data_IF_545332297644
#
_entry.id   IF_545332297644
#
_cell.length_a   1.000
_cell.length_b   1.000
_cell.length_c   1.000
_cell.angle_alpha   90.00
_cell.angle_beta   90.00
_cell.angle_gamma   90.00
#
_symmetry.space_group_name_H-M   'P 1'
#
loop_
_entity.id
_entity.type
_entity.pdbx_description
1 polymer ?
#
# COMPACT_ATOMS: atom_id res chain seq x y z
N UNK A 1 40.19 56.11 -7.73
CA UNK A 1 40.88 56.70 -9.05
C UNK A 1 41.21 55.59 -10.23
N UNK A 2 40.30 55.69 -11.53
CA UNK A 2 40.80 55.47 -12.68
C UNK A 2 40.73 54.27 -13.03
N UNK A 3 40.16 53.64 -14.23
CA UNK A 3 39.15 53.79 -15.01
C UNK A 3 39.32 52.89 -16.24
N UNK A 4 37.97 52.61 -16.38
CA UNK A 4 37.18 51.63 -17.94
C UNK A 4 38.08 50.86 -18.85
N UNK A 5 37.72 49.66 -19.22
CA UNK A 5 36.96 49.73 -20.38
C UNK A 5 36.14 48.35 -20.80
N UNK A 6 34.73 48.78 -21.40
CA UNK A 6 33.74 47.76 -22.29
C UNK A 6 34.50 47.78 -23.45
N UNK A 7 34.08 46.43 -24.47
CA UNK A 7 33.73 46.62 -25.94
C UNK A 7 32.40 45.91 -25.69
N UNK A 8 31.13 46.74 -26.17
CA UNK A 8 30.62 46.99 -27.29
C UNK A 8 30.15 45.73 -28.33
N UNK A 9 28.55 46.15 -28.85
CA UNK A 9 27.90 45.08 -29.08
C UNK A 9 28.17 44.81 -30.54
N UNK A 10 27.44 43.77 -30.90
CA UNK A 10 27.31 43.26 -32.53
C UNK A 10 25.53 43.43 -32.63
N UNK A 11 25.00 44.49 -33.34
CA UNK A 11 23.46 44.43 -33.83
C UNK A 11 23.15 43.77 -35.23
N UNK A 12 22.19 43.68 -35.86
CA UNK A 12 21.63 43.58 -36.72
C UNK A 12 21.31 41.91 -37.33
N UNK A 13 20.00 41.61 -37.34
CA UNK A 13 18.61 42.18 -38.19
C UNK A 13 18.30 41.83 -39.47
N UNK A 14 17.38 41.43 -39.66
CA UNK A 14 16.26 40.78 -40.63
C UNK A 14 16.50 39.17 -41.03
N UNK A 15 15.24 38.69 -41.42
CA UNK A 15 14.33 39.33 -42.33
C UNK A 15 13.01 38.04 -42.39
N UNK A 16 11.62 38.70 -42.52
CA UNK A 16 10.65 38.52 -42.39
C UNK A 16 10.28 37.38 -43.78
N UNK A 17 9.00 36.83 -44.52
CA UNK A 17 8.39 36.37 -45.49
C UNK A 17 8.22 35.17 -45.71
N UNK A 18 6.94 34.30 -45.76
CA UNK A 18 5.64 34.74 -46.62
C UNK A 18 4.77 33.91 -45.62
N UNK A 19 3.72 35.05 -46.13
CA UNK A 19 2.11 34.53 -45.56
C UNK A 19 1.57 34.03 -47.13
N UNK A 20 1.17 32.44 -46.86
CA UNK A 20 0.44 32.43 -48.36
C UNK A 20 -1.01 31.94 -48.17
N UNK A 21 -2.01 32.45 -48.18
CA UNK A 21 -3.85 32.31 -48.37
C UNK A 21 -3.67 30.95 -49.13
N UNK A 22 -4.43 29.87 -48.83
CA UNK A 22 -4.64 29.16 -50.02
C UNK A 22 -5.90 27.92 -49.34
N UNK A 23 -7.19 28.06 -49.65
CA UNK A 23 -8.32 27.23 -49.53
C UNK A 23 -8.24 26.01 -49.81
N UNK A 24 -9.59 24.96 -49.82
CA UNK A 24 -9.77 23.74 -50.38
C UNK A 24 -8.98 22.71 -49.93
N UNK A 25 -9.26 21.72 -48.75
CA UNK A 25 -9.25 20.46 -48.83
C UNK A 25 -9.74 19.72 -47.56
N UNK A 26 -10.86 19.59 -47.86
CA UNK A 26 -11.91 19.13 -46.32
C UNK A 26 -11.62 17.54 -47.01
N UNK A 27 -10.03 17.16 -46.26
CA UNK A 27 -10.02 15.86 -46.07
C UNK A 27 -11.32 15.05 -44.96
N UNK A 28 -12.09 14.46 -45.75
CA UNK A 28 -13.18 13.63 -45.30
C UNK A 28 -12.62 12.35 -44.67
N UNK A 29 -12.15 12.24 -43.28
CA UNK A 29 -11.75 11.17 -42.57
C UNK A 29 -12.85 9.88 -42.90
N UNK A 30 -12.87 9.19 -43.71
CA UNK A 30 -13.22 8.36 -43.63
C UNK A 30 -13.16 7.67 -42.16
N UNK A 31 -14.28 7.25 -41.21
CA UNK A 31 -14.12 6.34 -39.80
C UNK A 31 -13.55 5.08 -40.67
N UNK A 32 -12.52 5.03 -40.37
CA UNK A 32 -11.85 3.03 -40.59
C UNK A 32 -13.05 2.34 -38.85
N UNK A 33 -14.01 1.60 -39.74
CA UNK A 33 -14.96 0.94 -38.62
C UNK A 33 -14.83 -0.36 -38.24
N UNK A 34 -13.98 -0.34 -37.06
CA UNK A 34 -13.95 -1.53 -36.39
C UNK A 34 -14.93 -2.25 -36.04
N UNK A 35 -14.82 -4.04 -36.67
CA UNK A 35 -15.58 -4.56 -36.15
C UNK A 35 -15.64 -4.42 -34.92
N UNK A 36 -17.46 -4.34 -34.62
CA UNK A 36 -17.76 -3.95 -33.21
C UNK A 36 -17.66 -2.55 -32.61
N UNK A 37 -17.54 -1.60 -33.25
CA UNK A 37 -17.84 -0.47 -32.89
C UNK A 37 -19.25 0.13 -33.56
N UNK A 38 -19.43 0.64 -32.16
CA UNK A 38 -21.43 1.06 -32.61
C UNK A 38 -20.95 2.37 -33.38
N UNK A 39 -22.19 2.75 -34.53
CA UNK A 39 -21.78 3.69 -35.27
C UNK A 39 -22.35 5.19 -34.46
N UNK A 40 -21.78 6.39 -34.73
CA UNK A 40 -22.08 7.31 -34.09
C UNK A 40 -23.75 7.80 -34.63
N UNK A 41 -24.48 7.60 -33.83
CA UNK A 41 -25.98 8.06 -34.48
C UNK A 41 -25.77 10.26 -34.58
N UNK A 42 -27.14 10.37 -35.25
CA UNK A 42 -26.93 11.72 -36.08
C UNK A 42 -27.88 12.23 -35.11
N UNK A 43 -27.47 13.62 -34.54
CA UNK A 43 -28.31 14.78 -33.43
C UNK A 43 -29.90 14.35 -34.05
N UNK A 44 -30.66 14.15 -33.51
CA UNK A 44 -31.90 13.97 -33.47
C UNK A 44 -32.29 12.79 -33.16
N UNK A 45 -31.83 11.34 -33.81
CA UNK A 45 -33.03 10.19 -34.23
C UNK A 45 -32.58 9.54 -32.01
N UNK A 46 -33.74 9.79 -31.78
CA UNK A 46 -33.98 8.75 -30.44
C UNK A 46 -34.69 7.83 -30.78
N UNK A 47 -33.34 6.83 -30.88
CA UNK A 47 -33.63 4.93 -30.84
C UNK A 47 -34.72 4.57 -29.62
N UNK A 48 -35.85 4.64 -29.75
CA UNK A 48 -36.83 3.98 -28.01
C UNK A 48 -36.14 2.45 -28.13
N UNK A 49 -35.93 2.57 -26.76
CA UNK A 49 -34.97 1.03 -26.27
C UNK A 49 -35.97 0.38 -25.97
N UNK A 50 -35.68 -0.98 -26.44
CA UNK A 50 -36.69 -2.10 -26.33
C UNK A 50 -37.20 -2.31 -25.12
N UNK A 51 -38.37 -2.37 -24.74
CA UNK A 51 -38.83 -2.90 -23.14
C UNK A 51 -38.06 -3.79 -22.79
N UNK A 52 -37.93 -3.73 -21.62
CA UNK A 52 -37.54 -5.05 -20.46
C UNK A 52 -38.19 -5.43 -19.45
N UNK A 53 -38.16 -6.54 -20.22
CA UNK A 53 -39.11 -7.93 -19.54
C UNK A 53 -38.57 -7.35 -17.51
N UNK A 54 -39.68 -7.39 -17.11
CA UNK A 54 -39.75 -6.84 -15.51
C UNK A 54 -38.49 -7.70 -14.88
N UNK A 55 -37.17 -7.30 -14.56
CA UNK A 55 -36.57 -7.45 -13.13
C UNK A 55 -36.70 -6.87 -12.35
N UNK A 56 -37.48 -7.18 -11.04
CA UNK A 56 -37.62 -5.52 -9.92
C UNK A 56 -36.05 -5.29 -9.80
N UNK A 57 -36.01 -3.84 -10.28
CA UNK A 57 -34.57 -3.44 -9.82
C UNK A 57 -34.48 -2.92 -8.35
N UNK A 58 -33.73 -4.01 -7.92
CA UNK A 58 -33.35 -3.91 -6.50
C UNK A 58 -32.95 -2.20 -6.28
N UNK A 59 -33.65 -1.06 -5.60
CA UNK A 59 -33.06 -0.13 -5.49
C UNK A 59 -31.70 0.09 -5.49
N UNK A 60 -30.43 0.85 -5.29
CA UNK A 60 -28.90 0.58 -5.42
C UNK A 60 -28.92 0.83 -3.84
N UNK A 61 -28.21 -0.33 -3.03
CA UNK A 61 -28.28 -0.27 -1.69
C UNK A 61 -26.92 0.82 -1.40
N UNK A 62 -27.16 1.49 -0.72
CA UNK A 62 -25.82 2.62 -0.27
C UNK A 62 -24.73 1.63 -0.34
N UNK A 63 -23.59 1.94 -0.99
CA UNK A 63 -22.77 1.38 -1.14
C UNK A 63 -21.76 2.04 0.13
N UNK A 64 -22.14 1.21 1.02
CA UNK A 64 -20.95 1.36 2.56
C UNK A 64 -19.66 1.15 2.34
N UNK A 65 -18.63 1.82 2.87
CA UNK A 65 -17.19 1.56 2.88
C UNK A 65 -17.47 -0.54 3.47
N UNK A 66 -16.66 -1.50 2.54
CA UNK A 66 -16.68 -2.76 2.94
C UNK A 66 -15.70 -2.85 4.36
N UNK A 67 -15.95 -3.97 5.42
CA UNK A 67 -15.15 -4.05 6.40
C UNK A 67 -14.01 -4.54 6.02
N UNK A 68 -13.19 -4.03 6.43
CA UNK A 68 -11.29 -4.55 6.35
C UNK A 68 -11.24 -5.10 7.96
N UNK A 69 -9.96 -6.26 7.53
CA UNK A 69 -9.31 -6.35 8.72
C UNK A 69 -8.60 -4.70 9.31
N UNK A 70 -8.86 -5.17 10.66
CA UNK A 70 -8.19 -3.94 11.22
C UNK A 70 -6.67 -4.46 12.10
N UNK A 71 -5.75 -4.33 11.93
CA UNK A 71 -4.33 -5.29 12.35
C UNK A 71 -4.44 -5.15 14.00
N UNK A 72 -3.94 -6.38 14.23
CA UNK A 72 -3.77 -5.97 15.99
C UNK A 72 -2.21 -7.19 16.02
N UNK A 73 -1.47 -6.29 17.13
CA UNK A 73 -0.14 -7.18 17.87
C UNK A 73 -0.15 -8.53 17.61
N UNK A 74 -1.12 -9.43 17.81
CA UNK A 74 -1.47 -10.64 17.55
C UNK A 74 -0.42 -11.04 16.14
N UNK A 75 -0.78 -10.21 15.18
CA UNK A 75 -0.31 -10.47 13.73
C UNK A 75 0.97 -10.65 13.61
N UNK A 76 2.38 -9.45 14.57
CA UNK A 76 3.19 -9.82 14.22
C UNK A 76 4.12 -10.51 15.61
N UNK A 77 2.94 -10.78 16.46
CA UNK A 77 3.71 -10.75 18.23
C UNK A 77 4.38 -12.27 17.62
N UNK A 78 5.96 -12.70 18.40
CA UNK A 78 6.72 -13.35 18.31
C UNK A 78 7.47 -13.92 17.05
N UNK A 79 6.80 -13.09 15.84
CA UNK A 79 7.55 -13.33 14.23
C UNK A 79 9.06 -12.38 13.86
N UNK A 80 9.77 -13.55 13.48
CA UNK A 80 11.00 -12.47 12.75
C UNK A 80 10.32 -11.70 11.25
N UNK A 81 10.56 -10.51 11.91
CA UNK A 81 10.26 -9.68 10.29
C UNK A 81 11.97 -8.91 10.04
N UNK A 82 11.91 -8.22 8.93
CA UNK A 82 12.72 -8.09 7.79
C UNK A 82 12.28 -6.55 7.36
N UNK A 83 12.92 -5.75 7.80
CA UNK A 83 13.21 -4.58 7.11
C UNK A 83 13.55 -4.82 5.31
N UNK A 84 11.95 -4.19 4.68
CA UNK A 84 11.82 -4.47 3.62
C UNK A 84 12.20 -5.46 2.63
N UNK A 85 11.73 -6.53 3.61
CA UNK A 85 11.52 -8.02 3.20
C UNK A 85 13.03 -8.51 3.09
N UNK A 86 14.10 -7.95 3.52
CA UNK A 86 15.68 -8.29 3.19
C UNK A 86 16.12 -8.40 5.00
N UNK A 87 16.87 -6.83 5.05
CA UNK A 87 18.17 -6.67 5.81
C UNK A 87 17.74 -6.14 7.22
N UNK A 88 18.47 -6.39 8.34
CA UNK A 88 17.89 -6.25 9.59
C UNK A 88 16.78 -7.37 10.23
N UNK A 89 16.36 -7.66 11.74
CA UNK A 89 15.75 -8.22 12.38
C UNK A 89 14.52 -8.04 13.64
N UNK A 90 13.52 -7.91 13.52
CA UNK A 90 12.81 -7.33 14.89
C UNK A 90 11.51 -8.20 15.18
N UNK A 91 11.15 -8.16 16.35
CA UNK A 91 10.62 -9.54 16.76
C UNK A 91 10.10 -8.66 18.02
N UNK A 92 8.10 -8.56 17.82
CA UNK A 92 7.73 -8.29 19.02
C UNK A 92 7.53 -9.22 19.82
N UNK A 93 7.71 -8.95 21.14
CA UNK A 93 7.61 -9.60 22.20
C UNK A 93 6.74 -8.99 22.70
N UNK A 94 6.03 -9.94 23.94
CA UNK A 94 4.86 -10.02 25.26
C UNK A 94 6.23 -10.18 26.32
N UNK A 95 5.98 -9.05 27.35
CA UNK A 95 7.32 -9.02 28.47
C UNK A 95 5.56 -8.52 29.61
N UNK A 96 6.34 -8.47 30.85
CA UNK A 96 5.82 -8.92 32.16
C UNK A 96 4.66 -7.11 32.33
N UNK A 97 5.04 -6.35 31.68
CA UNK A 97 4.70 -5.09 31.35
C UNK A 97 3.83 -4.47 29.98
N UNK A 98 3.69 -5.19 29.33
CA UNK A 98 3.13 -5.08 27.78
C UNK A 98 3.91 -5.43 26.97
N UNK A 99 4.34 -4.91 25.81
CA UNK A 99 4.94 -5.07 24.55
C UNK A 99 6.74 -5.19 25.13
N UNK A 100 7.52 -5.88 24.23
CA UNK A 100 9.04 -5.24 24.08
C UNK A 100 9.25 -5.68 22.70
N UNK A 101 10.07 -5.14 21.90
CA UNK A 101 11.01 -4.58 20.50
C UNK A 101 12.51 -5.47 21.03
N UNK A 102 12.78 -6.80 20.34
CA UNK A 102 13.94 -6.85 20.31
C UNK A 102 14.19 -6.05 18.76
N UNK A 103 14.94 -5.53 18.38
CA UNK A 103 15.55 -4.97 17.17
C UNK A 103 16.92 -4.88 16.72
N UNK A 104 17.22 -5.69 15.64
CA UNK A 104 18.65 -5.41 14.93
C UNK A 104 18.67 -4.83 14.05
N UNK A 105 19.11 -3.28 13.72
CA UNK A 105 19.14 -2.38 12.80
C UNK A 105 21.06 -2.43 11.96
N UNK A 106 20.32 -2.47 10.56
CA UNK A 106 21.31 -2.89 9.49
C UNK A 106 21.77 -1.25 8.74
N UNK A 107 23.09 -0.96 8.63
CA UNK A 107 23.04 0.53 8.76
C UNK A 107 24.99 0.54 7.75
N UNK A 108 25.72 1.68 7.26
CA UNK A 108 26.92 1.88 7.33
C UNK A 108 27.54 2.71 8.24
N UNK A 109 28.78 2.61 8.23
CA UNK A 109 29.38 3.67 9.25
C UNK A 109 29.37 4.87 9.14
N UNK A 110 29.37 5.61 9.89
CA UNK A 110 28.98 7.16 9.95
C UNK A 110 30.23 8.39 9.35
N UNK A 111 31.48 7.55 9.18
CA UNK A 111 32.73 8.58 8.54
C UNK A 111 32.65 7.80 6.89
N UNK A 112 32.45 6.66 6.73
CA UNK A 112 32.27 6.04 5.35
C UNK A 112 30.96 5.04 5.23
N UNK A 113 30.32 5.73 4.23
CA UNK A 113 28.71 5.00 3.84
C UNK A 113 28.86 3.89 2.90
N UNK A 114 29.65 3.09 3.46
CA UNK A 114 30.31 1.75 2.71
C UNK A 114 30.33 0.56 3.33
N UNK A 115 31.23 0.62 4.06
CA UNK A 115 31.15 -0.04 5.43
C UNK A 115 30.30 -0.33 5.85
N UNK A 116 29.36 -1.81 5.79
CA UNK A 116 28.42 -2.24 6.79
C UNK A 116 28.59 -1.94 8.19
N UNK A 117 27.76 -1.34 8.85
CA UNK A 117 27.37 -1.61 10.31
C UNK A 117 25.62 -2.19 10.67
N UNK A 118 26.46 -2.69 11.79
CA UNK A 118 24.96 -3.44 12.43
C UNK A 118 24.98 -3.07 14.04
N UNK A 119 23.52 -2.16 14.72
CA UNK A 119 23.81 -2.30 15.74
C UNK A 119 22.30 -3.28 16.51
N UNK A 120 22.20 -3.46 17.76
CA UNK A 120 21.32 -4.46 18.55
C UNK A 120 20.64 -3.17 19.49
N UNK A 121 19.66 -2.51 19.53
CA UNK A 121 18.97 -1.81 20.02
C UNK A 121 19.04 -2.33 21.89
N UNK A 122 18.99 -3.38 22.10
CA UNK A 122 19.66 -3.88 23.61
C UNK A 122 19.54 -5.23 23.53
N UNK A 123 20.39 -6.20 24.70
CA UNK A 123 19.98 -7.47 24.80
C UNK A 123 19.26 -8.15 24.58
N UNK A 124 18.22 -7.92 25.11
CA UNK A 124 16.60 -8.06 25.64
C UNK A 124 15.71 -7.07 24.71
N UNK A 125 14.36 -7.42 24.66
CA UNK A 125 13.41 -6.70 24.10
C UNK A 125 13.37 -5.21 24.58
N UNK A 126 13.49 -4.23 24.19
CA UNK A 126 13.26 -2.93 24.80
C UNK A 126 12.11 -2.69 24.32
N UNK A 127 11.32 -2.22 25.89
CA UNK A 127 9.89 -1.71 25.97
C UNK A 127 9.30 -0.67 24.86
N UNK A 128 8.08 -0.98 24.55
CA UNK A 128 7.47 -0.14 23.66
C UNK A 128 5.94 0.76 24.72
N UNK A 129 6.03 1.71 23.97
CA UNK A 129 4.84 2.43 24.68
C UNK A 129 3.65 2.81 23.72
N UNK A 130 2.60 2.24 24.38
CA UNK A 130 1.56 2.54 23.14
C UNK A 130 1.45 3.84 22.95
N UNK A 131 0.78 4.63 21.94
CA UNK A 131 0.37 5.77 21.34
C UNK A 131 -0.94 5.92 21.05
N UNK A 132 -1.84 4.94 21.57
CA UNK A 132 -3.01 4.28 21.18
C UNK A 132 -3.10 4.62 19.35
N UNK A 133 -4.40 4.60 18.59
CA UNK A 133 -4.66 4.12 17.28
C UNK A 133 -5.28 5.57 16.17
N UNK A 134 -3.57 6.65 16.27
CA UNK A 134 -4.19 7.54 15.50
C UNK A 134 -4.72 7.87 14.59
N UNK A 135 -4.04 6.76 13.79
CA UNK A 135 -4.70 6.21 12.18
C UNK A 135 -5.79 5.26 12.13
N UNK A 136 -6.24 4.58 13.01
CA UNK A 136 -7.20 3.41 13.23
C UNK A 136 -6.22 2.23 13.26
N UNK A 137 -4.64 2.52 13.48
CA UNK A 137 -4.01 1.84 14.18
C UNK A 137 -3.25 1.57 14.52
N UNK A 138 -2.94 0.27 15.83
CA UNK A 138 -2.15 0.61 16.69
C UNK A 138 -0.59 0.68 16.58
N UNK A 139 -0.51 2.00 17.46
CA UNK A 139 1.13 2.75 17.27
C UNK A 139 1.67 2.69 18.54
N UNK A 140 3.43 2.47 18.26
CA UNK A 140 3.92 1.90 19.28
C UNK A 140 5.12 3.15 18.80
N UNK A 141 5.78 3.66 20.21
CA UNK A 141 7.14 4.12 20.43
C UNK A 141 8.16 3.08 20.97
N UNK A 142 9.21 3.07 20.36
CA UNK A 142 10.60 2.02 21.28
C UNK A 142 11.05 3.24 21.95
N UNK A 143 11.32 2.64 23.39
CA UNK A 143 11.68 3.65 24.66
C UNK A 143 13.36 3.04 24.32
N UNK A 144 13.80 4.05 23.34
CA UNK A 144 15.21 3.69 23.15
C UNK A 144 15.71 5.04 22.70
N UNK A 145 16.34 5.91 23.87
CA UNK A 145 17.63 7.17 23.54
C UNK A 145 17.77 7.23 21.96
N UNK A 146 18.70 6.06 21.59
CA UNK A 146 19.42 6.85 20.49
C UNK A 146 18.86 6.94 19.15
N UNK A 147 17.79 6.39 18.96
CA UNK A 147 16.85 6.99 18.03
C UNK A 147 15.53 6.72 18.30
N UNK A 148 14.50 7.76 18.29
CA UNK A 148 13.35 7.81 18.69
C UNK A 148 12.12 7.01 17.55
N UNK A 149 12.47 5.60 17.23
CA UNK A 149 11.54 4.58 16.61
C UNK A 149 10.01 4.70 17.16
N UNK A 150 8.96 5.60 16.22
CA UNK A 150 7.55 5.45 16.06
C UNK A 150 6.87 4.23 15.12
N UNK A 151 6.26 3.31 15.39
CA UNK A 151 5.30 2.36 14.28
C UNK A 151 4.24 2.30 14.57
N UNK A 152 3.57 2.16 13.14
CA UNK A 152 2.34 1.36 13.05
C UNK A 152 2.14 0.17 12.85
N UNK A 153 1.52 -0.71 13.24
CA UNK A 153 1.22 -2.01 13.64
C UNK A 153 0.38 -2.36 12.16
N UNK A 154 0.61 -3.51 11.03
CA UNK A 154 -0.05 -3.51 10.14
C UNK A 154 -0.25 -5.09 10.21
N UNK A 155 -0.86 -5.75 9.02
CA UNK A 155 -1.18 -7.02 9.27
C UNK A 155 0.29 -8.24 9.01
N UNK A 156 0.55 -8.73 9.70
CA UNK A 156 2.00 -9.36 9.63
C UNK A 156 3.18 -8.40 9.35
N UNK A 157 3.36 -7.26 9.42
CA UNK A 157 4.14 -6.38 9.57
C UNK A 157 4.08 -4.83 10.89
N UNK A 158 4.90 -4.05 10.45
CA UNK A 158 4.99 -2.99 11.21
C UNK A 158 5.58 -1.54 10.41
N UNK A 159 4.84 -0.62 9.97
CA UNK A 159 5.64 0.60 9.27
C UNK A 159 6.00 1.28 10.26
N UNK A 160 7.47 1.34 10.09
CA UNK A 160 8.39 2.88 10.74
C UNK A 160 8.40 4.19 10.34
N UNK A 161 7.36 5.08 11.23
CA UNK A 161 6.56 6.42 10.81
C UNK A 161 7.81 7.58 11.11
N UNK A 162 8.22 6.85 12.49
CA UNK A 162 9.42 7.84 13.12
C UNK A 162 10.52 7.45 13.32
N UNK A 163 11.74 7.96 13.04
CA UNK A 163 12.79 9.47 12.91
C UNK A 163 12.24 9.35 11.29
N UNK A 164 12.11 10.29 10.69
CA UNK A 164 11.93 11.11 9.07
C UNK A 164 13.32 11.20 8.81
N UNK A 165 14.21 11.54 9.23
CA UNK A 165 15.64 10.67 8.63
C UNK A 165 16.79 10.01 9.63
N UNK A 166 17.83 9.29 8.66
CA UNK A 166 18.55 8.44 9.31
C UNK A 166 19.19 8.81 10.70
N UNK A 167 18.88 7.93 11.93
CA UNK A 167 19.51 7.99 12.92
C UNK A 167 21.09 7.51 12.94
N UNK A 168 21.92 8.56 13.87
CA UNK A 168 23.33 8.18 13.73
C UNK A 168 23.58 7.60 15.37
N UNK A 169 24.09 6.56 15.32
CA UNK A 169 24.27 5.91 16.46
C UNK A 169 26.29 6.22 16.86
N UNK A 170 26.46 7.20 17.92
CA UNK A 170 27.85 7.61 17.62
C UNK A 170 28.48 6.98 18.33
N UNK A 171 27.79 5.91 19.78
CA UNK A 171 28.08 4.60 20.38
C UNK A 171 28.76 3.69 19.64
N UNK A 172 28.89 3.36 18.38
CA UNK A 172 28.45 2.75 17.45
C UNK A 172 29.16 2.73 15.97
N UNK A 173 29.66 4.44 15.59
CA UNK A 173 29.78 4.84 14.92
C UNK A 173 28.99 4.27 13.66
N UNK A 174 27.86 3.89 13.87
CA UNK A 174 27.05 3.69 12.45
C UNK A 174 25.49 4.35 12.51
N UNK A 175 25.41 4.38 10.74
CA UNK A 175 24.23 5.47 10.46
C UNK A 175 23.68 4.31 9.97
N UNK A 176 22.34 4.17 10.81
CA UNK A 176 21.19 3.66 10.41
C UNK A 176 19.75 4.24 9.82
N UNK A 177 18.88 3.43 9.16
CA UNK A 177 17.39 3.92 8.50
C UNK A 177 16.51 2.83 8.94
N UNK A 178 15.83 3.29 10.12
CA UNK A 178 14.57 1.97 10.25
C UNK A 178 13.71 2.15 9.68
N UNK A 179 13.26 3.05 8.61
CA UNK A 179 12.31 3.78 7.56
C UNK A 179 11.94 2.33 6.97
N UNK A 180 10.61 1.71 6.66
CA UNK A 180 10.20 1.18 5.58
C UNK A 180 9.42 0.05 7.01
N UNK A 181 8.81 -0.59 5.66
CA UNK A 181 7.88 -2.00 6.11
C UNK A 181 8.58 -3.15 6.77
N UNK A 182 8.56 -2.98 8.33
CA UNK A 182 8.98 -4.47 8.54
C UNK A 182 8.47 -5.75 8.78
N UNK A 183 8.03 -6.69 7.96
CA UNK A 183 7.34 -7.38 7.30
C UNK A 183 8.11 -8.78 7.00
N UNK A 184 7.14 -9.99 6.49
CA UNK A 184 8.01 -11.16 6.61
C UNK A 184 9.10 -11.55 5.50
N UNK A 185 10.14 -12.29 5.99
CA UNK A 185 11.44 -12.65 4.90
C UNK A 185 10.85 -12.69 3.39
N UNK A 186 11.48 -11.97 2.26
CA UNK A 186 10.94 -11.86 1.07
C UNK A 186 10.43 -13.33 0.30
N UNK A 187 12.10 -14.13 1.27
CA UNK A 187 11.79 -15.42 0.71
C UNK A 187 10.15 -16.76 0.61
N UNK A 188 9.58 -15.80 1.78
CA UNK A 188 8.39 -16.72 2.25
C UNK A 188 6.98 -16.16 1.63
N UNK A 189 7.06 -15.11 1.01
CA UNK A 189 6.10 -14.61 0.06
C UNK A 189 5.27 -14.84 -0.87
N UNK A 190 6.44 -15.86 -1.52
CA UNK A 190 5.44 -16.39 -2.91
C UNK A 190 4.80 -17.59 -2.38
N UNK A 191 4.45 -17.94 -1.68
CA UNK A 191 3.16 -18.65 -1.07
C UNK A 191 1.89 -17.99 -0.64
N UNK A 192 1.91 -16.72 -0.41
CA UNK A 192 1.26 -16.22 -0.27
C UNK A 192 0.59 -14.89 -1.06
N UNK A 193 1.20 -14.71 -2.40
CA UNK A 193 0.85 -14.10 -3.48
C UNK A 193 -0.36 -13.83 -3.96
N UNK A 194 -1.25 -15.06 -3.89
CA UNK A 194 -2.74 -14.89 -4.14
C UNK A 194 -3.27 -14.33 -3.22
N UNK A 195 -3.53 -14.56 -1.61
CA UNK A 195 -3.96 -14.38 -0.67
C UNK A 195 -3.31 -12.54 -0.49
N UNK A 196 -2.09 -12.39 -0.45
CA UNK A 196 -2.10 -10.88 -0.54
C UNK A 196 -2.53 -9.84 -1.78
N UNK A 197 -2.82 -10.45 -2.61
CA UNK A 197 -3.55 -9.78 -4.11
C UNK A 197 -4.76 -9.35 -3.83
N UNK A 198 -5.63 -10.57 -3.28
CA UNK A 198 -6.70 -10.72 -2.89
C UNK A 198 -6.96 -9.33 -1.90
N UNK A 199 -6.49 -9.72 -0.76
CA UNK A 199 -6.12 -8.43 0.56
C UNK A 199 -6.24 -7.21 -0.50
N UNK A 200 -5.32 -7.05 -0.87
CA UNK A 200 -4.81 -5.72 -1.62
C UNK A 200 -6.04 -4.98 -2.54
N UNK A 201 -6.83 -6.07 -3.20
CA UNK A 201 -8.50 -5.09 -4.19
C UNK A 201 -9.23 -5.58 -3.43
N UNK A 202 -9.81 -6.03 -2.02
CA UNK A 202 -10.40 -6.02 -0.91
C UNK A 202 -10.28 -4.78 -0.52
N UNK A 203 -8.88 -3.99 -0.12
CA UNK A 203 -8.34 -2.95 0.77
C UNK A 203 -8.64 -1.77 -0.13
N UNK A 204 -8.31 -1.81 -1.73
CA UNK A 204 -8.58 -1.21 -3.23
C UNK A 204 -10.07 -0.24 -2.49
N UNK A 205 -10.81 -1.47 -2.84
CA UNK A 205 -12.31 -1.35 -2.95
C UNK A 205 -12.62 -0.34 -1.32
N UNK A 206 -12.24 -1.15 -0.28
CA UNK A 206 -12.90 0.31 0.67
C UNK A 206 -11.95 1.34 0.70
N UNK A 207 -10.65 1.36 0.53
CA UNK A 207 -10.34 2.65 0.30
C UNK A 207 -11.37 3.81 -0.96
N UNK A 208 -11.62 3.48 -2.03
CA UNK A 208 -12.31 3.84 -2.99
C UNK A 208 -13.54 4.01 -2.06
N UNK A 209 -14.72 3.43 -1.93
CA UNK A 209 -15.81 3.65 -1.30
C UNK A 209 -15.93 4.07 -0.11
N UNK A 210 -14.60 4.59 1.03
CA UNK A 210 -14.40 5.02 1.75
C UNK A 210 -14.38 6.52 1.69
N UNK A 211 -13.62 7.08 0.39
CA UNK A 211 -13.25 8.44 0.13
C UNK A 211 -14.61 9.09 -0.40
N UNK A 212 -15.22 8.25 -1.11
CA UNK A 212 -16.80 8.78 -1.59
C UNK A 212 -17.52 8.66 -0.12
N UNK A 213 -17.58 8.11 0.92
CA UNK A 213 -18.18 7.92 1.81
C UNK A 213 -17.85 9.48 2.94
N UNK A 214 -16.15 9.45 2.56
CA UNK A 214 -16.25 10.76 3.12
C UNK A 214 -15.92 12.32 2.83
N UNK A 215 -16.35 12.17 1.39
CA UNK A 215 -16.60 13.08 0.77
C UNK A 215 -18.21 14.12 0.57
N UNK A 216 -19.21 12.86 1.00
CA UNK A 216 -21.05 13.02 0.97
C UNK A 216 -20.90 13.61 2.21
N UNK A 217 -20.09 13.60 3.35
CA UNK A 217 -20.29 14.47 4.30
C UNK A 217 -19.42 15.59 4.49
N UNK A 218 -18.37 15.85 4.09
CA UNK A 218 -17.82 17.23 3.84
C UNK A 218 -17.99 18.15 3.29
N UNK A 219 -17.92 19.02 3.98
CA UNK A 219 -17.64 20.90 3.12
C UNK A 219 -16.87 20.65 1.93
N UNK A 220 -16.92 21.67 1.24
CA UNK A 220 -16.40 22.18 -0.07
C UNK A 220 -14.66 22.43 0.50
N UNK A 221 -14.15 22.38 1.05
CA UNK A 221 -12.61 22.74 1.94
C UNK A 221 -12.70 21.34 2.03
N UNK A 222 -12.75 20.66 3.00
CA UNK A 222 -12.66 19.11 3.29
C UNK A 222 -12.54 18.31 2.00
N UNK A 223 -13.73 18.54 1.23
CA UNK A 223 -14.22 17.38 -0.57
C UNK A 223 -12.80 18.08 -1.29
N UNK A 224 -11.81 18.77 -1.05
CA UNK A 224 -10.65 19.16 -2.14
C UNK A 224 -9.64 18.60 -1.38
N UNK A 225 -9.55 18.50 -0.24
CA UNK A 225 -8.36 17.93 1.11
C UNK A 225 -8.82 16.49 0.29
N UNK A 226 -9.68 15.73 0.67
CA UNK A 226 -10.09 14.36 0.12
C UNK A 226 -9.64 13.92 -0.85
N UNK A 227 -9.84 15.05 -1.92
CA UNK A 227 -9.87 14.47 -3.12
C UNK A 227 -8.22 14.45 -3.64
N UNK A 228 -7.29 15.74 -2.81
CA UNK A 228 -5.82 15.40 -3.05
C UNK A 228 -5.59 14.26 -2.46
N UNK A 229 -5.64 13.89 -1.30
CA UNK A 229 -5.04 12.81 -0.54
C UNK A 229 -5.83 11.65 -1.34
N UNK A 230 -6.98 11.37 -2.18
CA UNK A 230 -7.27 10.60 -2.60
C UNK A 230 -6.44 10.10 -4.29
N UNK A 231 -5.80 11.34 -4.77
CA UNK A 231 -4.75 11.46 -5.80
C UNK A 231 -3.50 11.53 -5.67
N UNK A 232 -3.39 11.43 -4.41
CA UNK A 232 -1.66 11.30 -3.82
C UNK A 232 -1.40 9.69 -3.24
N UNK A 233 -2.11 9.41 -2.80
CA UNK A 233 -2.06 7.89 -2.47
C UNK A 233 -1.14 6.67 -3.09
N UNK A 234 -1.46 7.26 -4.16
CA UNK A 234 -0.88 6.16 -5.21
C UNK A 234 1.11 6.29 -5.45
N UNK A 235 1.03 7.83 -5.28
CA UNK A 235 2.63 8.30 -5.61
C UNK A 235 3.33 7.55 -3.87
N UNK A 236 2.27 8.35 -2.73
CA UNK A 236 2.59 7.53 -1.56
C UNK A 236 3.47 6.22 -1.08
N UNK A 237 1.86 5.22 -1.58
CA UNK A 237 2.59 3.98 -1.60
C UNK A 237 3.46 3.29 -2.66
N UNK A 238 3.76 4.22 -3.27
CA UNK A 238 5.09 3.74 -4.35
C UNK A 238 6.26 4.51 -3.74
N UNK A 239 6.17 5.36 -2.69
CA UNK A 239 7.65 5.82 -2.41
C UNK A 239 7.61 5.02 -0.83
N UNK A 240 6.86 4.76 -0.24
CA UNK A 240 7.10 3.41 0.81
C UNK A 240 7.58 2.46 0.84
N UNK A 241 6.74 1.80 -0.68
CA UNK A 241 7.04 0.33 -0.57
C UNK A 241 8.08 -0.04 -1.84
N UNK A 242 8.66 1.02 -2.35
CA UNK A 242 9.76 1.19 -3.49
C UNK A 242 11.15 0.23 -3.10
N UNK A 243 11.34 0.45 -1.30
CA UNK A 243 12.66 -0.69 -1.36
C UNK A 243 12.28 -1.83 -0.93
N UNK A 244 11.32 -1.95 -0.82
CA UNK A 244 10.83 -3.54 -0.28
C UNK A 244 11.19 -4.09 -1.37
N UNK A 245 11.71 -5.80 -1.25
CA UNK A 245 12.34 -6.30 -1.90
C UNK A 245 11.32 -7.12 -3.01
N UNK A 246 11.48 -7.27 -4.26
CA UNK A 246 10.72 -8.07 -5.18
C UNK A 246 8.87 -7.69 -5.15
N UNK A 247 8.96 -6.33 -4.47
CA UNK A 247 7.84 -5.84 -4.21
C UNK A 247 6.88 -5.83 -5.50
N UNK A 248 7.34 -5.82 -6.98
CA UNK A 248 6.66 -5.88 -7.81
C UNK A 248 5.85 -7.23 -8.59
N UNK A 249 6.87 -8.37 -7.63
CA UNK A 249 6.30 -10.03 -7.79
C UNK A 249 4.89 -9.86 -6.70
N UNK A 250 5.19 -9.99 -5.45
CA UNK A 250 4.55 -10.43 -5.05
C UNK A 250 3.22 -8.79 -4.11
N UNK A 251 3.21 -8.10 -4.16
CA UNK A 251 3.07 -6.87 -3.53
C UNK A 251 2.20 -6.61 -1.96
N UNK A 252 3.33 -7.32 -1.48
CA UNK A 252 3.19 -7.16 -0.01
C UNK A 252 2.90 -6.04 0.49
N UNK A 253 3.95 -5.39 -0.15
CA UNK A 253 3.84 -3.55 1.17
C UNK A 253 3.10 -3.12 0.39
N UNK A 254 2.46 -3.02 -1.33
CA UNK A 254 1.55 -2.25 -1.34
C UNK A 254 -0.30 -2.52 -0.82
N UNK A 255 -0.30 -3.89 -0.62
CA UNK A 255 -1.52 -4.35 0.10
C UNK A 255 -1.29 -4.11 1.84
N UNK A 256 -0.13 -3.83 1.97
CA UNK A 256 -0.24 -3.62 3.51
C UNK A 256 -0.33 -2.12 3.83
N UNK A 257 0.02 -1.24 2.69
CA UNK A 257 -0.24 -0.06 3.21
C UNK A 257 -1.68 0.60 2.36
N UNK A 258 -2.11 -0.31 1.79
CA UNK A 258 -3.67 0.05 1.23
C UNK A 258 -4.67 -0.30 2.30
N UNK A 259 -4.14 -1.29 3.26
CA UNK A 259 -5.10 -1.36 4.47
C UNK A 259 -4.85 -0.69 5.29
N UNK A 260 -3.65 -0.25 5.70
CA UNK A 260 -3.66 0.69 6.84
C UNK A 260 -4.43 2.73 5.61
N UNK A 261 -4.40 2.34 4.85
CA UNK A 261 -4.66 3.76 4.13
C UNK A 261 -6.59 3.30 4.61
N UNK A 262 -6.85 2.22 4.09
CA UNK A 262 -8.31 2.01 4.09
C UNK A 262 -8.62 2.03 5.83
N UNK A 263 -8.19 1.75 6.46
CA UNK A 263 -8.11 1.41 8.53
C UNK A 263 -8.25 3.18 8.92
N UNK A 264 -7.70 4.06 8.06
CA UNK A 264 -7.70 4.94 8.50
C UNK A 264 -8.74 6.16 8.28
N UNK A 265 -8.95 5.61 6.75
CA UNK A 265 -10.75 6.37 6.21
C UNK A 265 -12.02 5.87 7.35
N UNK A 266 -11.64 4.64 7.32
CA UNK A 266 -12.63 3.91 8.68
C UNK A 266 -13.00 4.92 10.01
N UNK A 267 -11.60 5.01 10.58
CA UNK A 267 -11.26 5.49 11.74
C UNK A 267 -11.96 7.20 11.36
N UNK A 268 -11.60 7.76 10.41
CA UNK A 268 -12.29 9.39 10.22
C UNK A 268 -13.74 8.80 10.13
N UNK A 269 -14.30 8.01 9.56
CA UNK A 269 -15.84 7.96 9.12
C UNK A 269 -16.48 7.38 11.20
N UNK A 270 -15.63 7.30 11.68
CA UNK A 270 -16.29 6.70 13.04
C UNK A 270 -16.87 5.47 13.10
N UNK A 271 -16.87 4.53 12.18
CA UNK A 271 -17.09 3.52 11.54
C UNK A 271 -16.33 2.75 13.44
N UNK A 272 -17.38 1.17 13.55
CA UNK A 272 -16.97 0.66 14.76
C UNK A 272 -16.00 -0.29 13.96
N UNK A 273 -14.86 -0.96 15.14
CA UNK A 273 -14.07 -1.70 14.50
C UNK A 273 -14.68 -2.59 14.16
N UNK A 274 -14.51 -3.37 13.13
CA UNK A 274 -15.30 -4.94 12.55
C UNK A 274 -14.67 -5.99 13.82
N UNK A 275 -15.69 -6.43 14.08
CA UNK A 275 -16.26 -7.88 14.47
C UNK A 275 -14.79 -8.96 13.66
N UNK A 276 -13.80 -9.98 14.60
CA UNK A 276 -13.25 -10.22 14.14
C UNK A 276 -14.04 -11.34 13.33
N UNK A 277 -13.74 -11.76 12.35
CA UNK A 277 -14.39 -12.77 11.50
C UNK A 277 -14.21 -14.35 11.78
N UNK A 278 -14.80 -14.53 13.05
CA UNK A 278 -14.88 -15.74 13.34
C UNK A 278 -14.59 -17.04 12.31
N UNK A 279 -13.49 -17.69 11.96
CA UNK A 279 -12.92 -18.67 10.94
C UNK A 279 -14.24 -19.08 10.63
N UNK A 280 -15.43 -19.60 9.51
CA UNK A 280 -16.63 -19.91 9.13
C UNK A 280 -15.48 -21.61 8.80
N UNK A 281 -16.61 -22.43 9.89
CA UNK A 281 -16.09 -23.73 9.92
C UNK A 281 -16.31 -24.26 9.02
N UNK A 282 -15.11 -24.84 7.83
CA UNK A 282 -15.13 -25.56 6.60
C UNK A 282 -15.79 -26.39 6.44
N UNK A 283 -16.82 -26.96 5.35
CA UNK A 283 -17.71 -27.64 5.38
C UNK A 283 -16.80 -28.95 5.43
N UNK A 284 -17.10 -29.95 6.33
CA UNK A 284 -16.47 -30.89 6.05
C UNK A 284 -16.75 -31.48 5.15
N UNK A 285 -15.08 -31.77 4.48
CA UNK A 285 -15.10 -32.53 3.42
C UNK A 285 -15.79 -34.14 3.78
N UNK A 286 -16.62 -34.91 2.92
CA UNK A 286 -17.58 -35.89 3.28
C UNK A 286 -15.99 -36.99 3.22
N UNK A 287 -15.63 -37.78 3.98
CA UNK A 287 -14.47 -38.39 4.45
C UNK A 287 -14.71 -39.63 3.33
N UNK A 288 -13.75 -39.75 2.12
CA UNK A 288 -14.12 -40.83 1.03
C UNK A 288 -14.08 -41.63 1.35
N UNK A 289 -15.19 -42.93 1.70
CA UNK A 289 -14.86 -44.52 2.64
C UNK A 289 -13.51 -44.78 2.32
N UNK A 290 -12.71 -45.64 2.83
CA UNK A 290 -11.71 -46.33 2.08
C UNK A 290 -12.17 -47.30 1.75
N UNK A 291 -11.36 -47.96 0.18
CA UNK A 291 -11.90 -48.74 -0.92
C UNK A 291 -12.44 -50.20 -0.01
N UNK A 292 -12.68 -51.12 -0.57
CA UNK A 292 -13.06 -52.70 0.47
C UNK A 292 -11.41 -53.40 -0.07
N UNK A 293 -11.03 -53.82 1.49
CA UNK A 293 -10.32 -54.85 1.04
C UNK A 293 -10.10 -55.94 -0.06
N UNK A 294 -9.12 -56.23 -0.45
CA UNK A 294 -8.70 -57.55 -1.66
C UNK A 294 -9.25 -58.70 -1.13
N UNK A 295 -9.56 -59.56 -1.60
CA UNK A 295 -10.04 -60.89 -0.79
C UNK A 295 -8.55 -61.57 -1.07
N UNK A 296 -7.95 -62.64 -0.24
CA UNK A 296 -7.10 -63.16 -0.50
C UNK A 296 -7.11 -64.51 -1.62
N UNK A 297 -6.29 -64.51 -2.29
CA UNK A 297 -5.98 -65.24 -3.11
C UNK A 297 -5.61 -66.66 -3.18
N UNK A 298 -6.15 -67.67 -3.72
CA UNK A 298 -6.71 -69.14 -3.78
C UNK A 298 -5.40 -69.54 -3.30
N UNK A 299 -4.93 -70.27 -2.67
CA UNK A 299 -4.14 -71.35 -2.10
C UNK A 299 -3.86 -72.68 -3.22
N UNK A 300 -2.66 -73.26 -4.31
CA UNK A 300 -3.01 -73.79 -4.82
C UNK A 300 -2.28 -75.15 -4.33
N UNK A 301 -2.64 -76.04 -4.23
CA UNK A 301 -1.91 -77.48 -3.67
C UNK A 301 -1.26 -77.87 -5.15
#
# INVERSE_FOLDING_TARGET
MTTLRRPTAHRLAAGAVMAWLGLAGAALAQPMQLPGAQPFNQPGAQQSAPASVGGQSSAPRPRTMPAIKIPGEDSILGKTLRRNGGFGEATLEKTGSGYGLKLRAEGFQSSNLVEPCAISFGDTPVPVTSLGKPAGLPRYKLEAAACPIVFDVLEGAFLVVEPEQPCVIEAAACRIDPRGVWGPDVRTLPARAKETEAERSKAETAVREGYRALSAKANLTEQRTIAREQAGFSSEREQICRDFQREGSHGFCGARITEARAASIRARLGLPEPKPEAAKPRPATARRAPPPAAAPAPTIQ
#
